data_IF_846406070537
#
_entry.id   IF_846406070537
#
_cell.length_a   1.000
_cell.length_b   1.000
_cell.length_c   1.000
_cell.angle_alpha   90.00
_cell.angle_beta   90.00
_cell.angle_gamma   90.00
#
_symmetry.space_group_name_H-M   'P 1'
#
loop_
_entity.id
_entity.type
_entity.pdbx_description
1 polymer ?
#
# COMPACT_ATOMS: atom_id res chain seq x y z
N UNK A 1 6.26 -4.58 -22.52
CA UNK A 1 7.15 -4.52 -21.20
C UNK A 1 8.14 -5.75 -21.11
N UNK A 2 9.25 -5.36 -20.68
CA UNK A 2 10.12 -6.73 -20.46
C UNK A 2 9.09 -6.99 -18.79
N UNK A 3 9.29 -8.14 -18.63
CA UNK A 3 9.02 -8.68 -17.27
C UNK A 3 10.16 -8.33 -16.86
N UNK A 4 9.92 -8.24 -15.59
CA UNK A 4 11.20 -8.09 -14.64
C UNK A 4 11.43 -9.03 -13.65
N UNK A 5 12.66 -9.75 -14.34
CA UNK A 5 13.17 -10.41 -13.52
C UNK A 5 13.59 -10.78 -11.90
N UNK A 6 12.71 -11.04 -11.36
CA UNK A 6 13.15 -11.11 -9.77
C UNK A 6 14.46 -11.37 -9.40
N UNK A 7 15.06 -12.92 -10.06
CA UNK A 7 16.49 -13.21 -9.22
C UNK A 7 17.41 -12.62 -9.72
N UNK A 8 17.10 -12.25 -11.33
CA UNK A 8 18.64 -10.46 -11.55
C UNK A 8 18.25 -9.54 -10.96
N UNK A 9 17.02 -9.03 -10.40
CA UNK A 9 16.77 -7.90 -9.33
C UNK A 9 17.30 -8.43 -7.82
N UNK A 10 16.87 -9.14 -7.17
CA UNK A 10 17.31 -9.77 -6.34
C UNK A 10 18.56 -9.83 -6.09
N UNK A 11 19.35 -10.27 -6.99
CA UNK A 11 21.12 -11.01 -7.20
C UNK A 11 22.15 -9.16 -7.12
N UNK A 12 21.36 -8.11 -7.75
CA UNK A 12 21.64 -6.92 -7.51
C UNK A 12 21.63 -6.11 -6.33
N UNK A 13 20.79 -6.11 -5.84
CA UNK A 13 20.31 -5.36 -4.28
C UNK A 13 20.95 -5.91 -3.11
N UNK A 14 20.39 -7.99 -3.07
CA UNK A 14 21.17 -8.25 -2.11
C UNK A 14 22.27 -7.71 -0.76
N UNK A 15 22.99 -6.63 -1.41
CA UNK A 15 23.82 -6.40 -0.17
C UNK A 15 24.07 -4.71 -0.14
N UNK A 16 22.25 -4.46 -0.83
CA UNK A 16 22.27 -2.98 -0.77
C UNK A 16 21.68 -2.63 0.67
N UNK A 17 21.93 -1.50 1.45
CA UNK A 17 21.09 -0.88 2.65
C UNK A 17 19.69 -0.83 2.04
N UNK A 18 18.71 -0.26 2.54
CA UNK A 18 17.51 -0.18 2.55
C UNK A 18 17.38 1.51 1.79
N UNK A 19 18.20 2.22 1.70
CA UNK A 19 18.15 3.77 0.91
C UNK A 19 18.48 2.82 -0.23
N UNK A 20 20.15 2.61 -0.36
CA UNK A 20 20.47 1.85 -1.48
C UNK A 20 19.62 1.27 -2.37
N UNK A 21 18.66 0.33 -1.95
CA UNK A 21 17.62 -0.20 -2.66
C UNK A 21 16.79 0.39 -3.34
N UNK A 22 16.09 1.79 -2.21
CA UNK A 22 15.00 2.47 -2.85
C UNK A 22 15.24 3.27 -3.94
N UNK A 23 16.86 4.09 -3.63
CA UNK A 23 17.33 4.85 -4.90
C UNK A 23 17.74 4.38 -6.15
N UNK A 24 18.17 3.14 -6.16
CA UNK A 24 18.30 2.18 -7.45
C UNK A 24 16.80 2.19 -8.18
N UNK A 25 15.65 1.30 -7.45
CA UNK A 25 14.41 1.01 -7.98
C UNK A 25 13.97 2.37 -8.45
N UNK A 26 14.37 3.73 -7.59
CA UNK A 26 13.38 4.91 -8.35
C UNK A 26 14.71 5.63 -9.60
N UNK A 27 15.80 4.97 -9.71
CA UNK A 27 15.98 5.77 -10.88
C UNK A 27 16.01 4.49 -11.99
N UNK A 28 16.50 3.13 -11.80
CA UNK A 28 16.27 2.43 -12.99
C UNK A 28 14.70 2.06 -13.34
N UNK A 29 13.57 2.29 -12.58
CA UNK A 29 11.99 2.18 -12.83
C UNK A 29 11.79 3.43 -12.59
N UNK A 30 12.03 5.08 -13.12
CA UNK A 30 11.52 5.78 -13.24
C UNK A 30 9.59 6.00 -12.88
N UNK A 31 9.27 6.70 -12.49
CA UNK A 31 7.69 6.79 -12.96
C UNK A 31 6.86 5.18 -12.66
N UNK A 32 7.60 4.57 -12.56
CA UNK A 32 7.20 3.04 -12.77
C UNK A 32 7.12 2.28 -11.20
N UNK A 33 7.83 2.93 -10.34
CA UNK A 33 7.70 2.21 -8.65
C UNK A 33 6.91 3.00 -8.24
N UNK A 34 6.17 2.25 -7.43
CA UNK A 34 5.34 2.53 -6.42
C UNK A 34 5.17 1.78 -4.77
N UNK A 35 5.09 2.59 -3.63
CA UNK A 35 4.82 1.84 -2.41
C UNK A 35 3.29 2.08 -1.93
N UNK A 36 3.50 0.83 -1.61
CA UNK A 36 1.91 0.69 -0.65
C UNK A 36 2.23 0.94 0.44
N UNK A 37 1.55 1.74 1.23
CA UNK A 37 1.94 1.77 2.51
C UNK A 37 0.09 1.82 3.23
N UNK A 38 0.39 0.79 4.49
CA UNK A 38 -0.78 0.08 5.44
C UNK A 38 -0.46 0.77 6.42
N UNK A 39 0.55 1.84 6.60
CA UNK A 39 1.02 2.66 7.84
C UNK A 39 1.38 1.63 9.02
N UNK A 40 1.93 0.51 8.77
CA UNK A 40 2.75 -0.35 9.78
C UNK A 40 4.06 -0.20 10.26
N UNK A 41 4.92 -0.36 11.03
CA UNK A 41 5.84 0.28 11.78
C UNK A 41 7.07 -0.16 10.60
N UNK A 42 6.68 -1.19 9.70
CA UNK A 42 7.95 -1.18 8.56
C UNK A 42 7.41 -0.02 7.47
N UNK A 43 6.30 -0.15 6.88
CA UNK A 43 5.46 0.94 6.17
C UNK A 43 6.39 2.21 6.32
N UNK A 44 6.30 2.83 7.97
CA UNK A 44 7.17 3.99 8.81
C UNK A 44 8.05 4.02 8.09
N UNK A 45 9.04 3.77 8.57
CA UNK A 45 10.39 3.18 8.34
C UNK A 45 10.92 3.47 6.70
N UNK A 46 10.14 2.41 5.76
CA UNK A 46 10.28 3.24 4.28
C UNK A 46 10.01 4.27 3.58
N UNK A 47 8.36 4.87 4.42
CA UNK A 47 8.06 6.05 3.93
C UNK A 47 8.70 7.29 4.40
N UNK A 48 9.70 7.44 5.97
CA UNK A 48 10.68 8.36 6.15
C UNK A 48 11.71 8.61 5.63
N UNK A 49 12.34 7.24 4.63
CA UNK A 49 13.44 7.33 3.88
C UNK A 49 13.02 8.02 2.41
N UNK A 50 11.97 7.65 1.86
CA UNK A 50 11.58 8.36 0.83
C UNK A 50 11.44 9.62 0.72
N UNK A 51 10.48 9.67 1.83
CA UNK A 51 10.47 11.65 2.58
C UNK A 51 11.07 12.28 2.55
N UNK A 52 12.28 11.91 3.42
CA UNK A 52 13.69 12.66 3.96
C UNK A 52 14.62 13.08 3.37
N UNK A 53 14.43 11.75 2.24
CA UNK A 53 15.57 11.95 1.03
C UNK A 53 15.41 12.45 -0.22
N UNK A 54 13.82 12.65 -0.31
CA UNK A 54 13.27 12.81 -1.78
C UNK A 54 13.30 11.92 -2.97
N UNK A 55 13.27 10.72 -2.07
CA UNK A 55 13.27 9.88 -3.11
C UNK A 55 12.03 9.93 -4.38
N UNK A 56 12.02 9.49 -5.35
CA UNK A 56 11.02 9.64 -6.27
C UNK A 56 10.52 8.52 -6.38
N UNK A 57 9.77 7.69 -5.58
CA UNK A 57 8.56 6.87 -5.58
C UNK A 57 7.41 7.59 -4.83
N UNK A 58 6.74 7.14 -6.02
CA UNK A 58 5.16 7.77 -4.84
C UNK A 58 4.37 6.68 -4.02
N UNK A 59 4.08 7.60 -3.10
CA UNK A 59 3.45 6.33 -2.10
C UNK A 59 1.39 6.30 -2.81
N UNK A 60 1.35 5.38 -2.36
CA UNK A 60 -0.29 5.08 -1.71
C UNK A 60 -0.62 4.19 -0.95
N UNK A 61 -2.46 4.41 -0.64
CA UNK A 61 -2.71 3.45 0.18
C UNK A 61 -3.98 2.58 -0.08
N UNK A 62 -4.64 1.84 0.42
CA UNK A 62 -5.42 1.05 -0.06
C UNK A 62 -6.98 1.19 0.86
N UNK A 63 -7.57 2.52 1.23
CA UNK A 63 -8.40 2.65 1.83
C UNK A 63 -9.97 1.56 1.57
N UNK A 64 -9.88 0.74 2.55
CA UNK A 64 -10.67 -0.36 2.67
C UNK A 64 -12.16 -0.33 2.88
N UNK A 65 -12.74 0.95 3.51
CA UNK A 65 -13.39 1.40 4.21
C UNK A 65 -14.27 1.04 5.34
N UNK A 66 -12.80 0.07 6.26
CA UNK A 66 -13.32 -0.55 7.70
C UNK A 66 -11.72 -0.35 8.09
N UNK A 67 -11.10 1.19 8.58
CA UNK A 67 -10.49 1.02 9.20
C UNK A 67 -10.17 1.23 10.41
N UNK A 68 -8.97 0.96 11.53
CA UNK A 68 -8.98 1.13 12.84
C UNK A 68 -8.53 3.03 13.05
N UNK A 69 -9.68 3.67 14.05
CA UNK A 69 -9.46 4.48 14.20
C UNK A 69 -7.83 5.36 14.56
N UNK A 70 -6.52 4.41 14.57
CA UNK A 70 -5.48 4.32 15.01
C UNK A 70 -4.66 4.62 13.66
N UNK A 71 -5.21 3.73 12.71
CA UNK A 71 -5.10 3.82 11.28
C UNK A 71 -4.56 5.71 10.92
N UNK A 72 -5.96 5.73 11.22
CA UNK A 72 -5.88 7.13 10.57
C UNK A 72 -5.44 8.10 11.11
N UNK A 73 -4.97 7.77 12.47
CA UNK A 73 -4.43 8.99 13.09
C UNK A 73 -3.00 8.65 12.76
N UNK A 74 -2.04 7.92 12.53
CA UNK A 74 -0.96 7.59 11.95
C UNK A 74 -1.27 8.11 10.54
N UNK A 75 -2.06 8.15 9.49
CA UNK A 75 -1.66 8.36 8.81
C UNK A 75 -1.76 10.49 8.50
N UNK A 76 -3.36 10.96 9.05
CA UNK A 76 -2.78 12.18 9.51
C UNK A 76 -1.74 13.15 10.06
N UNK A 77 -0.89 12.07 10.98
CA UNK A 77 0.58 12.76 11.39
C UNK A 77 1.54 12.21 10.44
N UNK A 78 1.59 11.38 9.47
CA UNK A 78 2.11 11.00 8.49
C UNK A 78 2.08 12.60 7.03
N UNK A 79 0.96 12.68 6.82
CA UNK A 79 1.09 14.06 6.18
C UNK A 79 1.43 15.03 6.94
N UNK A 80 1.28 15.59 7.71
CA UNK A 80 1.43 16.38 8.69
C UNK A 80 3.31 16.56 8.72
N UNK A 81 4.12 15.47 9.15
CA UNK A 81 5.49 15.61 9.16
C UNK A 81 5.75 15.25 7.60
N UNK A 82 5.70 14.68 7.05
CA UNK A 82 6.55 14.75 5.93
C UNK A 82 5.87 15.89 4.40
N UNK A 83 4.60 16.29 4.93
CA UNK A 83 4.18 17.05 3.63
C UNK A 83 4.19 16.45 2.47
N UNK A 84 4.26 15.21 2.27
CA UNK A 84 4.13 14.20 1.23
C UNK A 84 2.87 14.16 0.85
N UNK A 85 2.46 13.98 -0.24
CA UNK A 85 0.79 13.46 -0.86
C UNK A 85 0.72 11.67 -0.77
N UNK A 86 -0.36 11.04 -0.48
CA UNK A 86 -0.13 10.19 -0.69
C UNK A 86 -1.51 9.93 -1.30
N UNK A 87 -1.54 8.87 -2.27
CA UNK A 87 -3.01 8.76 -3.12
C UNK A 87 -3.73 7.69 -2.06
N UNK A 88 -4.89 7.71 -2.45
CA UNK A 88 -5.76 7.18 -1.69
C UNK A 88 -6.75 6.52 -2.86
N UNK A 89 -7.19 4.90 -2.44
CA UNK A 89 -7.62 4.08 -3.48
C UNK A 89 -8.67 3.56 -2.63
N UNK A 90 -10.16 3.93 -3.15
CA UNK A 90 -11.11 3.24 -2.16
C UNK A 90 -11.81 2.07 -3.00
N UNK A 91 -12.60 0.93 -2.18
CA UNK A 91 -13.19 0.48 -3.29
C UNK A 91 -14.60 0.68 -3.92
N UNK A 92 -14.78 0.03 -5.07
CA UNK A 92 -16.21 0.48 -5.34
C UNK A 92 -17.17 0.42 -4.84
N UNK A 93 -18.07 1.77 -4.25
CA UNK A 93 -19.33 1.94 -3.82
C UNK A 93 -19.84 1.24 -3.47
N UNK A 94 -20.33 0.72 -4.84
CA UNK A 94 -21.35 -0.53 -5.23
C UNK A 94 -21.44 -1.82 -4.58
N UNK A 95 -20.14 -2.38 -4.56
CA UNK A 95 -19.98 -3.49 -4.78
C UNK A 95 -19.49 -3.84 -2.92
N UNK A 96 -19.19 -2.92 -2.50
CA UNK A 96 -19.21 -2.78 -0.80
C UNK A 96 -20.73 -2.73 -0.37
N UNK A 97 -21.70 -2.02 -0.98
CA UNK A 97 -23.11 -1.54 -0.66
C UNK A 97 -23.93 -3.13 -0.89
N UNK A 98 -23.30 -3.84 -1.94
CA UNK A 98 -24.14 -5.11 -2.10
C UNK A 98 -23.24 -5.99 -1.05
N UNK A 99 -21.95 -5.98 -0.18
CA UNK A 99 -21.39 -6.54 0.22
C UNK A 99 -22.60 -7.09 1.95
N UNK A 100 -22.18 -5.60 1.89
CA UNK A 100 -23.46 -5.16 3.21
C UNK A 100 -24.51 -5.78 3.33
N UNK A 101 -25.44 -5.26 2.39
CA UNK A 101 -27.00 -5.94 2.25
C UNK A 101 -27.03 -7.00 2.09
N UNK A 102 -26.45 -7.77 2.04
CA UNK A 102 -26.45 -9.50 1.42
C UNK A 102 -25.53 -9.76 2.35
N UNK A 103 -24.74 -9.68 3.17
CA UNK A 103 -23.70 -10.39 4.16
C UNK A 103 -23.84 -9.85 5.25
N UNK A 104 -24.07 -8.48 5.64
CA UNK A 104 -23.71 -7.80 6.62
C UNK A 104 -22.21 -7.13 6.59
N UNK A 105 -22.08 -6.44 7.56
CA UNK A 105 -20.49 -5.64 7.89
C UNK A 105 -19.63 -6.95 8.75
N UNK A 106 -19.63 -7.61 9.14
CA UNK A 106 -19.07 -8.47 9.99
C UNK A 106 -18.86 -10.00 8.91
N UNK A 107 -19.11 -9.99 7.85
CA UNK A 107 -19.11 -11.69 7.30
C UNK A 107 -18.05 -12.33 7.25
N UNK A 108 -17.09 -11.75 7.15
CA UNK A 108 -15.20 -12.00 7.09
C UNK A 108 -14.91 -13.14 8.24
N UNK A 109 -15.67 -12.65 9.36
CA UNK A 109 -15.65 -13.94 10.50
C UNK A 109 -15.98 -15.11 10.30
N UNK A 110 -17.49 -15.02 9.36
CA UNK A 110 -17.92 -16.55 9.85
C UNK A 110 -17.38 -17.70 8.47
N UNK A 111 -16.56 -17.34 7.93
CA UNK A 111 -15.62 -18.57 6.99
C UNK A 111 -14.50 -17.45 6.37
N UNK A 112 -13.69 -18.33 5.51
CA UNK A 112 -12.64 -18.28 5.06
C UNK A 112 -13.17 -17.61 3.59
N UNK A 113 -14.34 -18.02 2.51
CA UNK A 113 -14.73 -17.78 1.76
C UNK A 113 -14.95 -16.18 1.74
N UNK A 114 -15.88 -15.93 2.87
CA UNK A 114 -16.65 -14.34 3.21
C UNK A 114 -15.26 -13.55 3.08
N UNK A 115 -14.00 -14.08 4.12
CA UNK A 115 -12.84 -13.45 3.86
C UNK A 115 -12.23 -12.97 3.09
N UNK A 116 -12.16 -14.05 2.00
CA UNK A 116 -11.59 -13.55 0.54
C UNK A 116 -12.55 -12.92 -0.09
N UNK A 117 -13.43 -13.06 -0.27
CA UNK A 117 -14.39 -12.26 -0.56
C UNK A 117 -14.23 -10.45 -0.38
N UNK A 118 -14.09 -10.50 1.18
CA UNK A 118 -14.14 -9.10 1.53
C UNK A 118 -12.79 -8.76 1.21
N UNK A 119 -11.93 -9.08 1.06
CA UNK A 119 -10.39 -8.66 0.58
C UNK A 119 -10.26 -8.84 -0.81
N UNK A 120 -11.39 -9.44 -1.93
CA UNK A 120 -10.97 -9.09 -2.94
C UNK A 120 -11.85 -7.90 -3.66
N UNK A 121 -13.11 -7.56 -2.95
CA UNK A 121 -13.83 -6.27 -3.41
C UNK A 121 -12.91 -5.33 -2.25
N UNK A 122 -12.77 -4.95 -1.39
CA UNK A 122 -12.27 -3.85 -0.89
C UNK A 122 -10.47 -3.66 -0.68
N UNK A 123 -9.63 -4.86 -1.30
CA UNK A 123 -8.26 -4.45 -1.65
C UNK A 123 -7.54 -4.87 -3.02
N UNK A 124 -8.09 -6.13 -3.62
CA UNK A 124 -8.07 -6.70 -4.83
C UNK A 124 -7.84 -5.99 -5.78
N UNK A 125 -9.78 -5.25 -5.77
CA UNK A 125 -10.12 -5.08 -6.78
C UNK A 125 -9.51 -3.54 -7.02
N UNK A 126 -9.28 -2.74 -6.14
CA UNK A 126 -8.82 -1.22 -6.01
C UNK A 126 -7.10 -1.40 -6.43
N UNK A 127 -6.30 -2.53 -6.48
CA UNK A 127 -5.92 -2.16 -6.38
C UNK A 127 -5.03 -2.84 -8.05
#
# INVERSE_FOLDING_TARGET
>A
MNAINSSSLLAKTKDFSLEETLNFLANEYKDKVVFSTSFGQEDQVITDYIAKNNIGINIFTLHTGRLFQETYDVFHKTLKKYKKQIEVYFPEATAVETLLKEKGPNSFYDSVENRKECCFIRKVVPL
#
